data_IF_833945243320
#
_entry.id   IF_833945243320
#
_cell.length_a   1.000
_cell.length_b   1.000
_cell.length_c   1.000
_cell.angle_alpha   90.00
_cell.angle_beta   90.00
_cell.angle_gamma   90.00
#
_symmetry.space_group_name_H-M   'P 1'
#
loop_
_entity.id
_entity.type
_entity.pdbx_description
1 polymer ?
#
# COMPACT_ATOMS: atom_id res chain seq x y z
N UNK A 1 -7.02 4.47 3.20
CA UNK A 1 -8.22 4.33 3.71
C UNK A 1 -9.70 4.05 3.03
N UNK A 2 -9.36 4.59 1.49
CA UNK A 2 -10.33 4.08 0.53
C UNK A 2 -10.08 4.58 -0.92
N UNK A 3 -10.75 4.33 -2.02
CA UNK A 3 -10.64 5.05 -3.26
C UNK A 3 -11.96 5.24 -3.80
N UNK A 4 -11.74 6.25 -4.91
CA UNK A 4 -12.32 6.88 -6.17
C UNK A 4 -11.88 6.25 -7.29
N UNK A 5 -12.59 5.59 -7.76
CA UNK A 5 -13.13 5.30 -9.22
C UNK A 5 -13.57 5.79 -10.19
N UNK A 6 -12.84 6.58 -10.79
CA UNK A 6 -13.10 7.46 -12.56
C UNK A 6 -13.38 6.78 -13.41
N UNK A 7 -14.40 6.42 -14.12
CA UNK A 7 -15.23 5.48 -15.29
C UNK A 7 -15.69 6.77 -16.22
N UNK A 8 -15.17 6.51 -17.71
CA UNK A 8 -16.24 7.39 -18.56
C UNK A 8 -17.40 6.88 -18.76
N UNK A 9 -18.39 7.75 -18.52
CA UNK A 9 -19.51 7.37 -18.97
C UNK A 9 -19.97 6.87 -20.61
N UNK A 10 -18.79 8.19 -21.31
CA UNK A 10 -19.21 7.11 -22.73
C UNK A 10 -18.14 6.29 -23.26
N UNK A 11 -17.37 5.30 -22.06
CA UNK A 11 -16.53 4.62 -23.12
C UNK A 11 -17.13 3.38 -21.98
N UNK A 12 -17.61 3.57 -20.72
CA UNK A 12 -17.93 2.83 -19.71
C UNK A 12 -16.51 1.92 -19.38
N UNK A 13 -16.56 0.58 -18.69
CA UNK A 13 -15.42 0.07 -17.80
C UNK A 13 -14.22 -0.21 -19.00
N UNK A 14 -13.32 0.24 -18.91
CA UNK A 14 -12.32 -0.23 -19.97
C UNK A 14 -11.42 -1.08 -19.56
N UNK A 15 -10.41 -1.84 -20.22
CA UNK A 15 -9.45 -2.75 -19.57
C UNK A 15 -8.65 -2.05 -18.40
N UNK A 16 -7.97 -1.22 -18.21
CA UNK A 16 -7.51 -0.31 -17.57
C UNK A 16 -8.47 -0.23 -15.97
N UNK A 17 -9.49 0.31 -16.31
CA UNK A 17 -10.58 -0.03 -14.66
C UNK A 17 -10.53 -1.59 -14.10
N UNK A 18 -10.45 -2.56 -15.27
CA UNK A 18 -10.37 -3.89 -14.55
C UNK A 18 -9.13 -3.95 -13.92
N UNK A 19 -7.84 -3.67 -14.15
CA UNK A 19 -6.55 -3.32 -13.43
C UNK A 19 -6.56 -2.62 -12.20
N UNK A 20 -7.44 -1.47 -12.62
CA UNK A 20 -7.22 -0.23 -11.24
C UNK A 20 -7.96 -1.28 -10.29
N UNK A 21 -9.34 -1.70 -10.38
CA UNK A 21 -10.17 -2.82 -9.12
C UNK A 21 -9.44 -3.61 -8.77
N UNK A 22 -8.60 -4.42 -10.02
CA UNK A 22 -7.51 -5.28 -8.59
C UNK A 22 -6.43 -5.08 -8.58
N UNK A 23 -6.15 -4.31 -8.71
CA UNK A 23 -5.22 -3.20 -7.50
C UNK A 23 -5.86 -2.80 -6.68
N UNK A 24 -6.45 -2.06 -6.68
CA UNK A 24 -7.29 -1.98 -5.07
C UNK A 24 -7.30 -2.70 -3.74
N UNK A 25 -8.11 -3.94 -4.79
CA UNK A 25 -8.34 -5.11 -4.22
C UNK A 25 -7.29 -5.78 -3.17
N UNK A 26 -6.13 -5.56 -4.53
CA UNK A 26 -4.85 -6.35 -4.13
C UNK A 26 -4.16 -5.65 -3.15
N UNK A 27 -3.75 -4.18 -2.92
CA UNK A 27 -3.46 -3.28 -1.67
C UNK A 27 -4.46 -3.07 -0.55
N UNK A 28 -5.77 -3.94 -0.69
CA UNK A 28 -6.37 -4.04 0.78
C UNK A 28 -7.22 -2.80 0.78
N UNK A 29 -7.18 -1.93 -0.32
CA UNK A 29 -8.43 -0.81 -0.41
C UNK A 29 -9.89 -1.20 0.44
N UNK A 30 -10.20 -0.77 1.68
CA UNK A 30 -11.50 -1.18 2.12
C UNK A 30 -12.75 -0.96 1.40
N UNK A 31 -13.12 0.11 0.97
CA UNK A 31 -14.31 0.66 0.10
C UNK A 31 -13.86 1.84 -0.89
N UNK A 32 -14.61 1.65 -1.77
CA UNK A 32 -14.68 2.20 -2.87
C UNK A 32 -15.84 3.01 -3.65
N UNK A 33 -15.69 4.41 -4.04
CA UNK A 33 -16.57 4.83 -4.40
C UNK A 33 -16.32 5.35 -6.21
N UNK A 34 -17.56 5.05 -6.90
CA UNK A 34 -17.60 5.70 -7.92
C UNK A 34 -17.77 6.82 -8.70
N UNK A 35 -16.92 7.33 -9.50
CA UNK A 35 -17.22 8.55 -10.01
C UNK A 35 -17.24 8.51 -11.34
N UNK A 36 -18.54 8.28 -11.99
CA UNK A 36 -19.40 8.18 -13.31
C UNK A 36 -18.78 9.51 -14.09
N UNK A 37 -17.76 9.76 -15.08
CA UNK A 37 -17.29 10.75 -14.96
C UNK A 37 -17.71 11.52 -16.90
N UNK A 38 -17.99 12.61 -17.52
CA UNK A 38 -17.87 13.10 -18.31
C UNK A 38 -19.41 12.42 -18.72
N UNK A 39 -20.61 12.40 -17.92
CA UNK A 39 -21.88 12.22 -18.36
C UNK A 39 -22.52 13.50 -19.26
N UNK A 40 -21.41 14.96 -19.43
CA UNK A 40 -22.20 15.94 -20.40
C UNK A 40 -21.80 15.20 -21.68
N UNK A 41 -21.02 14.09 -21.67
CA UNK A 41 -21.16 13.44 -22.96
C UNK A 41 -22.51 12.34 -23.92
N UNK A 42 -22.92 11.98 -22.74
CA UNK A 42 -24.34 11.33 -23.29
C UNK A 42 -25.15 11.87 -22.71
N UNK A 43 -26.23 12.30 -23.88
CA UNK A 43 -27.45 12.11 -23.81
C UNK A 43 -28.44 11.34 -23.47
N UNK A 44 -28.00 10.07 -23.35
CA UNK A 44 -29.21 8.48 -23.55
C UNK A 44 -29.34 8.44 -21.73
N UNK A 45 -30.25 8.58 -21.27
CA UNK A 45 -30.15 8.08 -19.49
C UNK A 45 -29.89 6.29 -19.42
N UNK A 46 -30.82 5.76 -20.33
CA UNK A 46 -30.77 4.36 -20.44
C UNK A 46 -28.89 3.52 -20.61
N UNK A 47 -28.32 4.10 -21.77
CA UNK A 47 -26.63 4.09 -21.66
C UNK A 47 -26.04 4.51 -20.29
N UNK A 48 -26.67 5.55 -19.28
CA UNK A 48 -25.74 5.55 -18.19
C UNK A 48 -26.21 4.45 -17.10
N UNK A 49 -27.06 4.25 -16.94
CA UNK A 49 -27.61 2.83 -16.27
C UNK A 49 -27.08 1.82 -16.86
N UNK A 50 -26.68 1.33 -18.14
CA UNK A 50 -26.21 0.11 -18.70
C UNK A 50 -24.27 0.61 -18.08
N UNK A 51 -24.10 1.58 -18.68
CA UNK A 51 -22.47 1.84 -17.68
C UNK A 51 -22.73 1.42 -16.47
N UNK A 52 -23.76 1.97 -15.65
CA UNK A 52 -23.46 1.75 -14.16
C UNK A 52 -23.37 0.30 -13.60
N UNK A 53 -24.73 -0.36 -14.53
CA UNK A 53 -24.76 -2.04 -13.91
C UNK A 53 -22.91 -2.42 -14.94
N UNK A 54 -22.62 -2.53 -15.34
CA UNK A 54 -21.24 -2.86 -15.67
C UNK A 54 -20.38 -2.99 -14.89
N UNK A 55 -20.11 -1.80 -14.31
CA UNK A 55 -19.20 -0.51 -13.00
C UNK A 55 -19.33 -2.05 -11.83
N UNK A 56 -21.11 -1.94 -11.85
CA UNK A 56 -21.15 -2.85 -10.62
C UNK A 56 -21.43 -4.32 -10.52
N UNK A 57 -21.36 -5.06 -11.92
CA UNK A 57 -20.87 -6.14 -12.10
C UNK A 57 -19.46 -6.84 -12.24
N UNK A 58 -18.83 -5.25 -12.42
CA UNK A 58 -17.73 -5.86 -12.68
C UNK A 58 -16.55 -5.24 -11.16
N UNK A 59 -17.13 -4.49 -9.94
CA UNK A 59 -16.55 -4.37 -8.79
C UNK A 59 -17.24 -5.76 -8.08
N UNK A 60 -18.42 -6.25 -8.08
CA UNK A 60 -18.84 -7.72 -7.73
C UNK A 60 -17.75 -8.89 -8.06
N UNK A 61 -17.32 -8.87 -9.32
CA UNK A 61 -16.58 -9.69 -9.59
C UNK A 61 -15.16 -9.76 -9.10
N UNK A 62 -14.79 -8.75 -8.67
CA UNK A 62 -13.39 -8.60 -7.59
C UNK A 62 -13.91 -8.42 -5.77
N UNK A 63 -15.01 -9.08 -5.73
CA UNK A 63 -15.70 -9.08 -3.95
C UNK A 63 -15.83 -7.55 -3.14
N UNK A 64 -15.79 -6.63 -4.53
CA UNK A 64 -16.41 -5.46 -4.04
C UNK A 64 -17.98 -5.58 -3.92
N UNK A 65 -18.47 -4.87 -2.72
CA UNK A 65 -20.45 -4.83 -2.58
C UNK A 65 -20.67 -3.63 -3.88
N UNK A 66 -20.96 -4.37 -4.75
CA UNK A 66 -21.27 -3.49 -6.51
C UNK A 66 -22.41 -3.06 -6.00
N UNK A 67 -23.38 -3.73 -5.90
CA UNK A 67 -24.79 -3.61 -5.27
C UNK A 67 -24.94 -2.02 -4.32
N UNK A 68 -24.22 -2.03 -3.43
CA UNK A 68 -24.35 -0.90 -2.34
C UNK A 68 -23.22 -0.02 -2.58
N UNK A 69 -22.49 -0.17 -3.26
CA UNK A 69 -21.47 1.03 -3.79
C UNK A 69 -21.67 2.18 -4.40
N UNK A 70 -21.66 3.40 -3.67
CA UNK A 70 -22.09 4.75 -4.68
C UNK A 70 -21.93 5.11 -5.76
N UNK A 71 -22.34 4.85 -6.83
CA UNK A 71 -21.86 5.30 -7.93
C UNK A 71 -22.22 6.80 -8.57
N UNK A 72 -21.15 7.74 -8.50
CA UNK A 72 -21.83 9.41 -8.59
C UNK A 72 -21.55 9.71 -9.97
N UNK A 73 -22.46 10.31 -10.54
CA UNK A 73 -22.62 10.52 -12.20
C UNK A 73 -22.08 12.30 -11.84
N UNK A 74 -20.97 12.81 -12.27
CA UNK A 74 -20.05 13.61 -12.27
C UNK A 74 -20.02 14.29 -13.83
N UNK A 75 -19.77 15.67 -14.14
CA UNK A 75 -18.99 16.12 -15.41
C UNK A 75 -18.15 17.29 -14.66
N UNK A 76 -16.64 16.48 -14.60
CA UNK A 76 -15.43 17.45 -13.99
C UNK A 76 -14.86 18.56 -14.81
N UNK A 77 -15.54 18.63 -16.02
CA UNK A 77 -14.63 19.44 -17.21
C UNK A 77 -16.34 20.70 -16.73
N UNK A 78 -17.28 20.88 -16.88
CA UNK A 78 -18.30 21.28 -16.60
C UNK A 78 -18.76 22.25 -14.84
N UNK A 79 -18.28 21.24 -14.37
CA UNK A 79 -17.85 22.00 -12.94
C UNK A 79 -16.38 22.73 -12.71
N UNK A 80 -15.13 22.51 -13.36
CA UNK A 80 -14.14 23.30 -13.95
C UNK A 80 -14.51 24.67 -14.62
N UNK A 81 -15.25 24.88 -15.46
CA UNK A 81 -15.43 25.97 -15.94
C UNK A 81 -16.78 26.84 -15.49
N UNK A 82 -17.45 26.12 -14.27
CA UNK A 82 -17.82 27.67 -13.11
C UNK A 82 -19.49 26.68 -13.20
N UNK A 83 -20.04 25.71 -14.17
CA UNK A 83 -21.33 25.25 -13.91
C UNK A 83 -21.99 24.34 -12.58
N UNK A 84 -22.58 25.29 -12.10
CA UNK A 84 -22.84 25.69 -10.50
C UNK A 84 -23.68 23.99 -10.10
N UNK A 85 -24.56 22.69 -11.62
CA UNK A 85 -25.71 21.96 -11.45
C UNK A 85 -24.23 20.88 -11.19
N UNK A 86 -23.12 21.21 -11.67
CA UNK A 86 -22.24 20.33 -12.18
C UNK A 86 -21.23 20.44 -10.85
N UNK A 87 -21.03 21.56 -10.58
CA UNK A 87 -20.12 21.60 -8.69
C UNK A 87 -21.02 20.31 -7.70
N UNK A 88 -22.09 21.33 -7.96
CA UNK A 88 -23.05 20.29 -6.55
C UNK A 88 -22.79 18.90 -7.18
N UNK A 89 -22.94 18.42 -8.07
CA UNK A 89 -22.30 16.55 -8.18
C UNK A 89 -21.12 16.62 -8.16
N UNK A 90 -20.14 17.32 -8.06
CA UNK A 90 -18.60 16.57 -7.07
C UNK A 90 -18.79 17.04 -5.90
N UNK A 91 -19.92 17.92 -5.36
CA UNK A 91 -19.64 17.58 -3.70
C UNK A 91 -20.77 16.57 -3.34
N UNK A 92 -21.54 16.00 -4.09
CA UNK A 92 -22.45 14.77 -3.61
C UNK A 92 -21.75 13.81 -4.24
N UNK A 93 -20.32 13.41 -4.84
CA UNK A 93 -19.29 12.48 -4.54
C UNK A 93 -18.51 12.63 -3.73
N UNK A 94 -18.15 14.07 -3.02
CA UNK A 94 -17.63 14.36 -1.84
C UNK A 94 -18.52 13.88 -0.73
N UNK A 95 -19.72 13.98 -0.91
CA UNK A 95 -20.82 13.68 0.48
C UNK A 95 -20.75 12.35 0.81
N UNK A 96 -20.72 11.48 -0.58
CA UNK A 96 -20.74 9.95 -0.89
C UNK A 96 -19.29 9.63 -0.33
N UNK A 97 -18.23 9.53 -0.60
CA UNK A 97 -16.96 9.75 0.09
C UNK A 97 -16.83 9.59 1.79
N UNK A 98 -17.18 10.70 1.88
CA UNK A 98 -17.54 11.33 3.03
C UNK A 98 -18.62 10.46 4.19
N UNK A 99 -19.77 9.85 3.49
CA UNK A 99 -20.54 8.80 4.11
C UNK A 99 -20.35 6.93 4.19
N UNK A 100 -19.63 7.50 2.80
CA UNK A 100 -19.58 5.74 2.64
C UNK A 100 -18.02 5.11 3.28
N UNK A 101 -17.07 5.55 2.48
CA UNK A 101 -15.69 5.59 2.95
C UNK A 101 -15.39 5.05 4.49
N UNK A 102 -15.58 4.23 5.08
CA UNK A 102 -15.45 4.22 6.84
C UNK A 102 -14.16 4.95 7.29
N UNK A 103 -14.60 5.36 8.79
CA UNK A 103 -13.02 6.03 8.86
C UNK A 103 -12.38 4.92 9.55
N UNK A 104 -10.35 5.18 9.09
CA UNK A 104 -9.95 4.05 9.51
C UNK A 104 -9.44 3.93 10.98
N UNK A 105 -9.35 2.63 11.38
CA UNK A 105 -9.13 2.21 12.81
C UNK A 105 -7.29 2.75 12.80
N UNK A 106 -7.05 3.47 13.39
CA UNK A 106 -5.26 4.21 13.37
C UNK A 106 -4.78 3.47 14.65
N UNK A 107 -3.72 2.53 15.01
CA UNK A 107 -3.02 1.81 15.78
C UNK A 107 -2.28 2.75 16.82
N UNK A 108 -2.93 3.47 17.12
CA UNK A 108 -2.10 4.95 18.30
C UNK A 108 -1.42 4.02 19.42
N UNK A 109 -1.96 3.68 19.77
CA UNK A 109 -1.51 2.69 21.38
C UNK A 109 0.00 2.03 21.23
N UNK A 110 0.33 1.51 19.85
CA UNK A 110 1.57 1.13 19.85
C UNK A 110 2.61 1.56 19.45
N UNK A 111 3.40 1.01 19.18
CA UNK A 111 5.02 1.64 18.83
C UNK A 111 5.17 2.60 18.20
N UNK A 112 5.66 3.64 17.60
CA UNK A 112 5.98 4.26 16.38
C UNK A 112 6.79 3.62 16.12
N UNK A 113 6.23 3.62 14.45
CA UNK A 113 6.73 3.37 13.16
C UNK A 113 6.68 3.90 12.17
N UNK A 114 7.17 4.30 11.27
CA UNK A 114 7.20 4.87 9.66
C UNK A 114 8.38 4.27 8.79
N UNK A 115 7.82 3.92 7.85
CA UNK A 115 8.55 3.29 6.86
C UNK A 115 9.19 4.53 5.68
N UNK A 116 10.67 4.45 5.42
CA UNK A 116 11.17 5.80 5.18
C UNK A 116 10.92 5.84 3.91
N UNK A 117 9.79 7.21 2.94
CA UNK A 117 9.74 6.96 1.40
C UNK A 117 11.14 7.67 0.43
N UNK A 118 11.24 8.98 1.18
CA UNK A 118 12.35 9.73 0.68
C UNK A 118 13.38 10.30 1.94
N UNK A 119 14.38 10.89 1.40
CA UNK A 119 15.75 11.55 2.29
C UNK A 119 15.85 12.78 1.47
N UNK A 120 15.60 13.73 2.44
CA UNK A 120 16.10 15.20 1.96
C UNK A 120 17.39 15.53 2.96
N UNK A 121 18.40 16.17 2.04
CA UNK A 121 19.22 17.42 3.13
C UNK A 121 18.50 18.81 2.88
N UNK A 122 18.21 19.42 4.03
CA UNK A 122 17.81 20.69 4.36
C UNK A 122 19.00 21.42 4.44
N UNK A 123 19.60 23.07 4.20
CA UNK A 123 20.80 23.20 4.43
C UNK A 123 20.43 24.16 5.51
N UNK A 124 21.22 23.73 6.90
CA UNK A 124 21.10 24.55 8.13
C UNK A 124 20.09 23.97 8.94
N UNK A 125 19.53 23.02 8.84
CA UNK A 125 18.59 22.10 9.55
C UNK A 125 19.15 20.87 9.39
N UNK A 126 19.59 20.12 8.33
CA UNK A 126 19.79 18.55 8.89
C UNK A 126 19.35 18.02 7.80
N UNK A 127 19.34 16.49 8.35
CA UNK A 127 18.58 15.14 7.18
C UNK A 127 17.25 15.26 7.85
N UNK A 128 16.03 15.09 6.51
CA UNK A 128 14.70 14.96 6.83
C UNK A 128 14.14 13.60 6.03
N UNK A 129 13.56 13.21 6.82
CA UNK A 129 13.29 11.90 6.32
C UNK A 129 11.62 12.09 5.83
N UNK A 130 10.77 11.39 4.76
CA UNK A 130 9.49 11.45 4.52
C UNK A 130 8.91 9.91 4.76
N UNK A 131 7.52 9.98 4.95
CA UNK A 131 6.78 8.57 4.95
C UNK A 131 5.39 8.86 5.83
N UNK A 132 4.64 8.07 5.37
CA UNK A 132 3.50 7.61 5.98
C UNK A 132 3.75 6.83 7.85
N UNK A 133 3.19 7.81 8.39
CA UNK A 133 3.43 7.14 9.39
C UNK A 133 2.23 5.44 10.20
N UNK A 134 3.23 4.49 10.26
CA UNK A 134 1.99 3.00 9.69
C UNK A 134 1.52 2.86 11.00
N UNK A 135 2.17 2.70 12.44
CA UNK A 135 1.45 3.21 13.74
C UNK A 135 2.29 3.92 14.84
N UNK A 136 1.05 4.31 16.06
CA UNK A 136 1.82 4.77 17.19
C UNK A 136 2.10 6.19 16.98
N UNK A 137 2.56 6.76 17.61
CA UNK A 137 2.72 8.94 17.93
C UNK A 137 4.53 8.60 18.15
N UNK A 138 4.24 9.91 17.26
CA UNK A 138 6.22 10.20 17.45
C UNK A 138 6.18 12.12 17.69
N UNK A 139 6.51 12.08 18.50
CA UNK A 139 6.83 13.35 19.13
C UNK A 139 8.46 14.02 18.78
N UNK A 140 8.24 15.65 18.90
CA UNK A 140 9.24 16.24 18.90
C UNK A 140 10.27 16.53 19.94
N UNK A 141 11.28 15.91 19.67
CA UNK A 141 12.79 15.16 20.78
C UNK A 141 12.14 13.97 21.24
N UNK A 142 11.40 13.25 20.51
CA UNK A 142 11.56 11.25 20.86
C UNK A 142 12.97 10.65 20.34
N UNK A 143 13.47 9.99 21.00
CA UNK A 143 14.43 8.60 20.66
C UNK A 143 13.97 8.02 20.08
N UNK A 144 14.50 7.80 18.66
CA UNK A 144 13.88 6.73 17.64
C UNK A 144 15.60 5.95 16.90
N UNK A 145 15.14 5.10 16.04
CA UNK A 145 16.28 4.34 15.70
C UNK A 145 16.26 3.75 14.08
N UNK A 146 16.64 3.70 13.33
CA UNK A 146 16.77 3.74 11.78
C UNK A 146 17.28 2.04 11.79
N UNK A 147 16.31 1.64 11.26
CA UNK A 147 15.99 0.04 11.19
C UNK A 147 16.18 -0.31 9.94
N UNK A 148 16.90 -1.33 9.23
CA UNK A 148 16.74 -2.13 8.29
C UNK A 148 17.97 -1.78 7.11
N UNK A 149 18.21 -2.62 6.38
CA UNK A 149 19.11 -2.44 4.90
C UNK A 149 20.67 -2.35 5.69
N UNK A 150 20.80 -1.73 6.56
CA UNK A 150 21.92 -1.31 7.10
C UNK A 150 21.56 -1.21 8.65
N UNK A 151 23.17 -0.95 9.43
CA UNK A 151 23.60 -1.67 10.86
C UNK A 151 22.27 -0.41 11.92
N UNK A 152 21.39 -0.87 12.82
CA UNK A 152 20.64 0.31 13.40
C UNK A 152 21.09 1.12 14.27
N UNK A 153 20.74 2.18 13.82
CA UNK A 153 21.26 3.53 14.19
C UNK A 153 19.94 4.61 15.34
N UNK A 154 20.89 4.90 16.53
CA UNK A 154 19.85 5.91 17.26
C UNK A 154 20.13 7.51 16.80
N UNK A 155 19.09 7.50 16.88
CA UNK A 155 19.14 9.36 16.20
C UNK A 155 17.57 9.53 17.28
N UNK A 156 17.73 11.27 17.02
CA UNK A 156 16.62 11.87 17.59
C UNK A 156 15.78 12.44 16.74
N UNK A 157 14.19 12.68 16.76
CA UNK A 157 13.34 13.10 16.29
C UNK A 157 13.41 15.11 16.82
N UNK A 158 14.10 15.60 15.48
CA UNK A 158 14.48 17.53 16.44
C UNK A 158 13.22 17.96 15.76
N UNK A 159 11.90 17.64 14.87
CA UNK A 159 10.91 18.70 14.27
C UNK A 159 10.28 17.38 13.20
N UNK A 160 8.77 17.81 13.42
CA UNK A 160 7.83 16.81 12.51
C UNK A 160 7.22 18.01 11.58
N UNK A 161 7.29 18.48 10.72
CA UNK A 161 6.53 18.86 9.47
C UNK A 161 5.40 18.00 8.39
N UNK A 162 4.31 19.08 8.62
CA UNK A 162 3.22 18.31 7.59
C UNK A 162 2.79 19.50 6.72
N UNK A 163 2.61 19.34 5.14
CA UNK A 163 1.85 20.41 4.43
C UNK A 163 2.86 21.57 4.86
N UNK A 164 4.26 22.06 5.35
CA UNK A 164 5.23 23.06 5.39
C UNK A 164 5.04 23.52 6.61
N UNK A 165 4.09 22.93 7.41
CA UNK A 165 4.05 23.56 8.57
C UNK A 165 4.49 22.68 9.49
N UNK A 166 4.92 22.95 10.74
CA UNK A 166 5.93 22.53 11.95
C UNK A 166 4.61 21.77 13.28
N UNK A 167 4.67 20.96 13.32
CA UNK A 167 3.42 20.23 14.39
C UNK A 167 4.58 19.61 15.50
N UNK A 168 3.84 19.54 16.97
CA UNK A 168 4.12 18.94 17.80
C UNK A 168 4.65 17.43 17.99
N UNK A 169 3.37 16.91 17.51
CA UNK A 169 3.30 15.36 17.46
C UNK A 169 2.68 14.72 15.53
N UNK A 170 3.38 13.51 15.69
CA UNK A 170 2.62 12.91 14.19
C UNK A 170 2.10 11.45 14.40
N UNK A 171 0.69 10.75 13.93
CA UNK A 171 0.77 9.69 14.21
C UNK A 171 -0.01 9.07 13.21
N UNK A 172 -0.45 7.58 13.29
CA UNK A 172 -0.38 6.68 12.82
C UNK A 172 -1.26 7.22 11.69
N UNK A 173 -1.62 7.10 10.49
CA UNK A 173 -2.05 7.65 9.24
C UNK A 173 -1.48 9.04 8.74
N UNK A 174 -0.53 9.45 8.97
CA UNK A 174 -0.45 10.98 8.60
C UNK A 174 1.58 10.78 7.96
N UNK A 175 1.02 11.34 6.92
CA UNK A 175 2.00 11.62 5.99
C UNK A 175 3.08 13.22 6.22
N UNK A 176 4.40 12.28 6.92
CA UNK A 176 5.10 13.63 7.99
C UNK A 176 6.51 13.58 6.98
N UNK A 177 7.10 14.50 7.36
CA UNK A 177 8.46 15.02 7.73
C UNK A 177 9.53 15.04 8.99
N UNK A 178 9.98 13.57 8.89
CA UNK A 178 10.58 13.61 10.45
C UNK A 178 12.23 14.54 10.38
N UNK A 179 12.59 15.26 10.92
CA UNK A 179 13.79 15.77 11.45
C UNK A 179 14.86 15.32 12.08
N UNK A 180 15.82 14.90 11.67
CA UNK A 180 16.90 13.90 12.36
C UNK A 180 17.86 14.53 12.92
N UNK A 181 18.33 14.51 14.32
CA UNK A 181 19.42 14.58 14.66
C UNK A 181 21.12 13.99 14.52
N UNK A 182 22.28 15.16 13.90
CA UNK A 182 23.41 14.48 13.58
C UNK A 182 23.17 13.39 12.60
N UNK A 183 22.35 12.89 11.93
CA UNK A 183 22.30 11.58 11.03
C UNK A 183 22.33 13.06 9.24
N UNK A 184 23.25 12.42 8.57
CA UNK A 184 23.78 12.52 7.68
C UNK A 184 22.97 11.87 6.42
N UNK A 185 22.40 12.47 5.41
CA UNK A 185 21.70 12.05 3.92
C UNK A 185 22.20 10.68 4.23
N UNK A 186 23.68 10.45 3.62
CA UNK A 186 24.00 9.02 2.79
C UNK A 186 24.03 8.02 4.33
N UNK A 187 23.56 8.04 5.42
CA UNK A 187 23.22 7.10 6.53
C UNK A 187 21.97 6.75 6.06
N UNK A 188 21.18 7.39 5.71
CA UNK A 188 19.67 6.85 5.85
C UNK A 188 19.45 6.40 4.17
N UNK A 189 18.32 5.76 3.67
CA UNK A 189 17.93 5.65 2.55
C UNK A 189 16.40 4.80 2.72
N UNK A 190 15.74 5.22 1.62
CA UNK A 190 14.63 4.73 1.26
C UNK A 190 14.64 2.94 1.22
N UNK A 191 13.51 2.31 2.52
CA UNK A 191 13.21 1.27 2.60
C UNK A 191 13.65 0.91 4.12
N UNK A 192 14.42 1.40 4.98
CA UNK A 192 14.85 1.54 6.37
C UNK A 192 13.22 2.41 6.68
N UNK A 193 12.90 2.21 7.95
CA UNK A 193 12.24 2.79 9.09
C UNK A 193 12.37 3.59 9.79
N UNK A 194 11.79 4.20 10.72
CA UNK A 194 12.06 5.12 12.19
C UNK A 194 11.22 4.35 12.45
N UNK A 195 12.03 3.94 13.82
CA UNK A 195 11.19 3.04 14.96
C UNK A 195 10.99 3.55 16.32
N UNK A 196 10.49 3.36 17.51
CA UNK A 196 10.74 3.35 18.60
C UNK A 196 11.76 2.95 18.79
N UNK A 197 12.99 2.84 19.58
CA UNK A 197 13.95 2.32 20.25
C UNK A 197 13.32 0.53 20.78
N UNK A 198 14.32 -0.35 19.88
CA UNK A 198 13.93 -1.77 20.42
C UNK A 198 12.55 -1.89 19.96
N UNK A 199 11.91 -1.65 19.60
CA UNK A 199 10.15 -2.32 19.08
C UNK A 199 10.00 -2.66 17.77
N UNK A 200 10.97 -2.91 17.22
CA UNK A 200 11.52 -3.65 15.88
C UNK A 200 13.21 -3.99 15.49
N UNK A 201 12.93 -5.13 15.08
CA UNK A 201 14.37 -5.74 14.66
C UNK A 201 14.58 -6.51 13.51
N UNK A 202 15.69 -6.06 12.49
CA UNK A 202 15.70 -6.33 11.14
C UNK A 202 16.53 -7.90 11.09
N UNK A 203 15.41 -8.51 10.02
CA UNK A 203 15.97 -9.59 9.74
C UNK A 203 16.21 -10.19 8.20
N UNK A 204 17.06 -11.38 7.78
CA UNK A 204 17.22 -11.47 6.80
C UNK A 204 16.80 -12.95 6.41
N UNK A 205 16.12 -13.74 7.12
CA UNK A 205 15.41 -15.13 7.15
C UNK A 205 14.32 -15.04 7.71
N UNK A 206 13.10 -15.80 7.33
CA UNK A 206 11.94 -15.35 7.67
C UNK A 206 11.16 -16.81 7.13
N UNK A 207 10.04 -17.49 7.31
CA UNK A 207 8.91 -18.12 7.34
C UNK A 207 7.91 -17.10 7.04
N UNK A 208 7.73 -17.90 5.34
CA UNK A 208 6.33 -17.28 4.98
C UNK A 208 5.04 -18.25 4.50
N UNK A 209 3.76 -17.82 4.13
CA UNK A 209 2.98 -18.56 3.51
C UNK A 209 2.59 -17.33 2.29
N UNK A 210 2.64 -18.03 1.11
CA UNK A 210 2.73 -16.90 -0.02
C UNK A 210 1.48 -18.00 -1.36
N UNK A 211 0.48 -17.30 -2.01
CA UNK A 211 -0.11 -17.41 -2.60
C UNK A 211 0.41 -17.06 -4.28
N UNK A 212 0.78 -18.12 -5.32
CA UNK A 212 1.08 -18.04 -6.42
C UNK A 212 0.42 -17.79 -7.26
N UNK A 213 -0.09 -16.64 -7.63
CA UNK A 213 -0.73 -15.73 -8.66
C UNK A 213 -0.63 -17.23 -10.14
N UNK A 214 -1.77 -17.26 -10.75
CA UNK A 214 -1.85 -18.94 -11.60
C UNK A 214 -2.00 -17.16 -12.62
N UNK A 215 -2.47 -17.95 -14.29
CA UNK A 215 -2.03 -17.10 -15.25
C UNK A 215 -3.14 -15.97 -15.85
N UNK A 216 -4.39 -16.61 -15.32
CA UNK A 216 -5.58 -15.95 -15.09
C UNK A 216 -5.99 -14.58 -14.34
N UNK A 217 -4.66 -14.53 -13.29
CA UNK A 217 -5.00 -13.29 -12.98
C UNK A 217 -3.62 -12.71 -12.50
N UNK A 218 -3.24 -12.79 -14.15
CA UNK A 218 -1.47 -11.86 -14.21
C UNK A 218 -0.30 -12.80 -13.84
N UNK A 219 -0.59 -13.50 -13.53
CA UNK A 219 0.53 -14.13 -12.49
C UNK A 219 1.35 -14.79 -13.19
N UNK A 220 2.13 -16.13 -13.28
CA UNK A 220 2.80 -17.19 -13.55
C UNK A 220 2.70 -17.77 -14.82
N UNK A 221 3.84 -18.33 -15.48
CA UNK A 221 3.00 -19.61 -16.42
C UNK A 221 3.90 -20.72 -15.88
N UNK A 222 4.67 -20.64 -15.43
CA UNK A 222 5.38 -22.15 -15.18
C UNK A 222 5.80 -21.88 -13.46
N UNK A 223 6.21 -23.29 -12.85
CA UNK A 223 6.28 -23.56 -11.68
C UNK A 223 7.87 -23.06 -11.32
N UNK A 224 8.09 -22.70 -10.14
CA UNK A 224 9.61 -22.24 -9.60
C UNK A 224 10.10 -23.52 -8.36
N UNK A 225 11.44 -22.94 -8.41
CA UNK A 225 11.77 -24.62 -7.55
C UNK A 225 12.58 -23.94 -6.51
N UNK A 226 12.78 -24.52 -5.70
CA UNK A 226 14.33 -24.53 -4.60
C UNK A 226 14.98 -23.48 -5.08
N UNK A 227 15.66 -22.85 -4.05
CA UNK A 227 16.81 -21.86 -5.25
C UNK A 227 16.47 -20.64 -5.99
N UNK A 228 14.92 -20.27 -6.33
CA UNK A 228 14.32 -19.14 -6.83
C UNK A 228 14.85 -18.16 -6.67
N UNK A 229 15.45 -16.81 -7.06
CA UNK A 229 15.70 -15.76 -6.45
C UNK A 229 14.84 -14.60 -7.28
N UNK A 230 13.46 -13.84 -6.47
CA UNK A 230 12.85 -13.09 -6.97
C UNK A 230 13.35 -12.06 -6.52
N UNK A 231 13.05 -11.08 -6.88
CA UNK A 231 12.89 -9.78 -5.76
C UNK A 231 11.22 -9.33 -4.79
N UNK A 232 11.92 -9.32 -3.36
CA UNK A 232 10.55 -8.83 -2.63
C UNK A 232 10.56 -7.51 -1.80
N UNK A 233 9.17 -7.29 -2.35
CA UNK A 233 8.69 -6.29 -2.30
C UNK A 233 8.23 -5.57 -0.28
N UNK A 234 8.86 -4.99 0.02
CA UNK A 234 8.56 -4.65 1.51
C UNK A 234 8.19 -3.43 2.20
N UNK A 235 7.10 -2.66 1.99
CA UNK A 235 6.71 -1.32 2.46
C UNK A 235 7.10 -0.40 1.21
N UNK A 236 8.63 0.29 1.35
CA UNK A 236 9.07 1.42 0.65
C UNK A 236 10.34 0.64 -0.14
N UNK A 237 10.44 -0.82 0.07
CA UNK A 237 11.19 -1.06 -0.26
C UNK A 237 11.56 -2.23 -1.42
N UNK A 238 12.61 -3.19 -2.14
CA UNK A 238 12.47 -4.07 -3.04
C UNK A 238 14.25 -4.89 -2.53
N UNK A 239 14.20 -6.17 -2.20
CA UNK A 239 15.13 -7.22 -1.83
C UNK A 239 15.04 -8.08 -2.49
N UNK A 240 16.48 -8.91 -3.07
CA UNK A 240 16.65 -10.18 -3.48
C UNK A 240 16.40 -11.00 -2.23
N UNK A 241 15.92 -12.32 -2.72
CA UNK A 241 16.35 -13.03 -1.41
C UNK A 241 16.40 -14.93 -2.27
N UNK A 242 16.25 -15.88 -1.40
CA UNK A 242 16.54 -17.00 -2.06
C UNK A 242 15.15 -18.11 -1.16
N UNK A 243 14.32 -18.52 -2.02
CA UNK A 243 13.25 -19.00 -1.66
C UNK A 243 13.91 -20.75 -1.39
N UNK A 244 13.72 -21.57 -0.28
CA UNK A 244 13.60 -22.48 0.34
C UNK A 244 12.09 -23.42 0.23
N UNK A 245 11.64 -24.30 -0.47
CA UNK A 245 10.36 -24.83 -0.49
C UNK A 245 10.58 -26.20 0.75
N UNK A 246 9.21 -26.42 1.45
CA UNK A 246 9.62 -27.31 2.38
C UNK A 246 9.97 -28.48 1.94
N UNK A 247 10.97 -29.79 3.07
CA UNK A 247 10.56 -30.96 2.35
C UNK A 247 9.72 -31.74 1.82
N UNK A 248 10.19 -32.44 0.46
CA UNK A 248 8.93 -33.10 -0.25
C UNK A 248 8.37 -32.11 -1.33
N UNK A 249 8.41 -31.17 -1.17
CA UNK A 249 8.60 -30.27 -2.93
C UNK A 249 9.23 -30.04 -3.62
N UNK A 250 8.82 -30.05 -4.46
CA UNK A 250 10.03 -29.95 -5.39
C UNK A 250 9.90 -28.89 -6.26
N UNK A 251 8.27 -28.65 -6.68
CA UNK A 251 8.11 -27.23 -7.02
C UNK A 251 6.51 -26.55 -6.61
N UNK A 252 6.43 -25.49 -7.10
CA UNK A 252 5.41 -24.80 -6.36
C UNK A 252 4.98 -24.19 -7.96
N UNK A 253 3.61 -24.30 -7.99
CA UNK A 253 2.75 -24.16 -9.03
C UNK A 253 1.67 -22.58 -9.04
N UNK A 254 1.75 -22.38 -10.34
CA UNK A 254 0.99 -21.04 -10.31
C UNK A 254 -0.75 -21.48 -9.81
N UNK A 255 -0.95 -20.93 -8.63
CA UNK A 255 -2.55 -21.10 -8.15
C UNK A 255 -2.34 -22.10 -6.70
N UNK A 256 -1.08 -22.15 -6.44
CA UNK A 256 -1.01 -22.63 -5.32
C UNK A 256 -1.05 -22.04 -3.83
N UNK A 257 -0.75 -22.47 -2.78
CA UNK A 257 -0.58 -22.18 -1.52
C UNK A 257 0.28 -22.56 -0.71
N UNK A 258 1.82 -22.05 -0.50
CA UNK A 258 2.26 -22.77 -0.17
C UNK A 258 3.09 -21.55 1.18
N UNK A 259 3.66 -23.11 1.94
CA UNK A 259 4.76 -22.34 3.28
C UNK A 259 6.35 -22.08 2.31
N UNK A 260 7.06 -21.27 2.76
CA UNK A 260 8.76 -21.34 2.04
C UNK A 260 9.23 -20.47 3.16
N UNK A 261 11.01 -20.90 2.91
CA UNK A 261 11.26 -20.43 4.25
C UNK A 261 12.45 -19.56 3.03
N UNK A 262 12.45 -18.03 3.16
CA UNK A 262 12.96 -16.93 3.09
C UNK A 262 14.38 -16.40 3.30
N UNK A 263 15.45 -16.45 2.68
CA UNK A 263 16.77 -15.98 2.59
C UNK A 263 17.05 -14.85 1.77
N UNK A 264 16.91 -13.42 2.46
CA UNK A 264 17.28 -12.02 2.01
C UNK A 264 18.67 -11.99 1.60
N UNK A 265 19.01 -11.13 0.56
CA UNK A 265 20.66 -10.82 0.42
C UNK A 265 21.07 -9.67 1.78
N UNK A 266 19.86 -8.78 2.18
CA UNK A 266 20.18 -7.50 2.99
C UNK A 266 18.99 -7.63 4.06
N UNK A 267 18.74 -7.36 5.28
CA UNK A 267 18.10 -6.94 6.62
C UNK A 267 17.37 -6.41 6.53
N UNK A 268 15.87 -6.68 6.78
CA UNK A 268 14.54 -5.89 6.69
C UNK A 268 13.90 -5.81 7.81
N UNK A 269 13.34 -4.73 8.10
CA UNK A 269 12.67 -4.53 9.47
C UNK A 269 11.43 -4.87 9.43
N UNK A 270 10.97 -5.78 10.28
CA UNK A 270 10.20 -6.98 10.06
C UNK A 270 9.42 -7.91 11.27
N UNK A 271 8.14 -7.70 11.64
CA UNK A 271 7.35 -8.10 12.42
C UNK A 271 6.47 -9.03 11.95
N UNK A 272 6.13 -10.05 12.83
CA UNK A 272 4.81 -11.14 12.66
C UNK A 272 3.50 -10.46 11.80
N UNK A 273 3.66 -11.04 10.73
CA UNK A 273 2.26 -10.43 10.12
C UNK A 273 2.13 -9.26 9.03
N UNK A 274 3.60 -8.96 8.53
CA UNK A 274 4.19 -8.22 7.13
C UNK A 274 4.03 -8.90 6.34
N UNK A 275 3.02 -7.65 5.29
CA UNK A 275 2.83 -8.30 4.20
C UNK A 275 4.06 -7.72 2.94
N UNK A 276 4.10 -8.68 2.26
CA UNK A 276 5.05 -8.45 1.03
C UNK A 276 4.62 -8.86 -0.35
N UNK A 277 5.03 -8.46 -1.45
CA UNK A 277 5.19 -8.99 -2.33
C UNK A 277 5.74 -9.57 -3.17
N UNK A 278 6.28 -10.48 -4.17
CA UNK A 278 7.06 -10.89 -4.79
C UNK A 278 6.79 -11.10 -6.53
N UNK A 279 8.49 -9.95 -7.02
CA UNK A 279 7.95 -10.02 -8.30
C UNK A 279 9.42 -10.35 -9.33
N UNK A 280 8.75 -10.65 -10.67
CA UNK A 280 9.90 -11.36 -11.17
C UNK A 280 10.07 -10.39 -12.44
N UNK A 281 11.13 -9.69 -12.73
CA UNK A 281 11.49 -8.94 -14.38
C UNK A 281 10.20 -7.88 -14.54
N UNK A 282 9.64 -6.97 -13.37
CA UNK A 282 8.79 -6.04 -13.28
C UNK A 282 7.19 -6.87 -13.84
N UNK A 283 6.93 -8.15 -13.97
CA UNK A 283 5.60 -8.16 -13.78
C UNK A 283 5.80 -9.08 -12.22
N UNK A 284 4.41 -9.02 -11.27
CA UNK A 284 3.92 -9.20 -9.94
C UNK A 284 4.00 -10.78 -10.22
N UNK A 285 4.56 -11.47 -9.58
CA UNK A 285 4.41 -12.66 -9.00
C UNK A 285 3.73 -12.40 -7.31
N UNK A 286 2.56 -12.67 -7.22
CA UNK A 286 2.23 -11.72 -5.84
C UNK A 286 1.46 -12.95 -4.45
N UNK A 287 2.09 -12.94 -3.41
CA UNK A 287 1.66 -13.16 -2.01
C UNK A 287 0.32 -12.40 -1.75
N UNK A 288 -0.89 -13.31 -1.37
CA UNK A 288 -1.74 -12.67 -0.78
C UNK A 288 -2.11 -13.21 0.42
N UNK A 289 -2.16 -12.88 1.70
CA UNK A 289 -2.89 -13.48 2.96
C UNK A 289 -4.65 -13.17 3.00
N UNK A 290 -4.52 -14.50 2.76
CA UNK A 290 -6.09 -15.15 3.06
C UNK A 290 -6.08 -14.92 4.84
N UNK A 291 -7.06 -13.84 4.90
CA UNK A 291 -7.42 -14.20 6.38
C UNK A 291 -7.41 -15.34 6.97
N UNK A 292 -6.41 -15.87 8.00
CA UNK A 292 -6.85 -16.96 8.90
C UNK A 292 -5.06 -17.10 9.34
N UNK A 293 -5.01 -16.59 10.76
CA UNK A 293 -3.90 -16.88 11.45
C UNK A 293 -2.75 -17.32 10.77
N UNK A 294 -1.62 -16.38 10.68
CA UNK A 294 -0.57 -16.68 10.27
C UNK A 294 0.67 -16.18 11.30
N UNK A 295 1.15 -17.33 11.35
CA UNK A 295 2.03 -17.24 12.85
C UNK A 295 3.28 -17.44 11.95
N UNK A 296 4.17 -16.17 11.53
CA UNK A 296 5.41 -15.90 11.20
C UNK A 296 6.14 -16.86 12.48
N UNK A 297 6.24 -17.56 12.27
CA UNK A 297 7.58 -17.88 13.32
C UNK A 297 8.91 -17.73 13.15
N UNK A 298 9.60 -16.65 13.77
CA UNK A 298 11.07 -16.13 13.81
C UNK A 298 11.31 -17.57 14.06
N UNK A 299 12.73 -17.56 13.42
CA UNK A 299 13.79 -18.72 13.13
C UNK A 299 15.13 -17.52 14.10
N UNK A 300 15.10 -17.34 15.34
CA UNK A 300 16.31 -17.04 15.75
C UNK A 300 17.27 -17.68 15.88
N UNK A 301 18.55 -17.81 15.06
CA UNK A 301 20.13 -18.20 15.40
C UNK A 301 20.72 -17.53 16.56
#
# INVERSE_FOLDING_TARGET
DGAILVVSAADGPMPQTREHVLLARQVGVPAIVVALNKVDMVDDEELLELVELEVRELLSSYEFPGDDIPVMPVSALKALEGDSAAQDQVMALMDAVDSYIPEPVRDLDKPFLMPIEDVFSITGRGTVVTGKVEQGIIHTGDDIEIVGLKDTQKTTCTGVEMFRKLLDEGQAGDNIGALLRGTKKEDVQRGQVLAKPGSITPHTNFEANCYVLSKEEGGRHKPFFTNYRPQFYFRTTDVTGNISLPAGTEMCMPGDNTEMTVELIAPIAMDEGLRFAIREGGRTVRSEEHTSELQSRQCIS
#
